data_IF_044343121911
#
_entry.id   IF_044343121911
#
_cell.length_a   1.000
_cell.length_b   1.000
_cell.length_c   1.000
_cell.angle_alpha   90.00
_cell.angle_beta   90.00
_cell.angle_gamma   90.00
#
_symmetry.space_group_name_H-M   'P 1'
#
loop_
_entity.id
_entity.type
_entity.pdbx_description
1 polymer ?
#
# COMPACT_ATOMS: atom_id res chain seq x y z
N UNK A 1 11.00 -4.96 -0.58
CA UNK A 1 10.23 -4.47 0.87
C UNK A 1 8.59 -4.77 0.41
N UNK A 2 7.74 -4.84 -0.27
CA UNK A 2 6.59 -5.22 -0.65
C UNK A 2 6.48 -6.44 -0.35
N UNK A 3 7.41 -7.22 -1.26
CA UNK A 3 7.42 -8.80 -0.46
C UNK A 3 7.30 -9.41 0.75
N UNK A 4 8.47 -8.74 1.92
CA UNK A 4 8.43 -9.09 2.75
C UNK A 4 7.40 -8.46 3.51
N UNK A 5 6.45 -7.79 3.49
CA UNK A 5 5.57 -6.54 4.35
C UNK A 5 4.35 -8.11 3.68
N UNK A 6 3.92 -8.52 2.85
CA UNK A 6 2.88 -9.59 2.39
C UNK A 6 3.71 -10.69 3.01
N UNK A 7 5.05 -11.20 3.14
CA UNK A 7 5.34 -12.21 3.82
C UNK A 7 5.00 -12.54 5.26
N UNK A 8 5.59 -11.59 5.91
CA UNK A 8 5.03 -10.93 7.09
C UNK A 8 3.60 -10.69 8.09
N UNK A 9 2.80 -10.46 6.72
CA UNK A 9 0.78 -10.55 7.05
C UNK A 9 0.38 -11.91 6.92
N UNK A 10 1.43 -12.59 5.92
CA UNK A 10 1.12 -14.23 5.99
C UNK A 10 1.37 -15.40 7.00
N UNK A 11 2.63 -14.82 7.55
CA UNK A 11 2.96 -15.62 8.49
C UNK A 11 2.03 -15.55 9.81
N UNK A 12 1.77 -13.37 9.88
CA UNK A 12 0.94 -13.49 11.03
C UNK A 12 -0.42 -13.35 11.38
N UNK A 13 -0.93 -13.92 10.06
CA UNK A 13 -2.45 -14.04 9.81
C UNK A 13 -3.79 -13.19 10.28
N UNK A 14 -3.22 -11.48 10.40
CA UNK A 14 -4.37 -10.73 11.43
C UNK A 14 -5.50 -10.78 11.62
N UNK A 15 -6.02 -11.04 9.86
CA UNK A 15 -7.43 -11.11 9.53
C UNK A 15 -8.13 -12.74 10.32
N UNK A 16 -7.28 -13.71 10.79
CA UNK A 16 -7.61 -14.93 11.17
C UNK A 16 -7.89 -14.36 13.03
N UNK A 17 -6.53 -13.74 13.70
CA UNK A 17 -5.93 -13.61 14.72
C UNK A 17 -7.08 -12.28 15.66
N UNK A 18 -7.83 -11.65 14.77
CA UNK A 18 -8.65 -10.52 15.29
C UNK A 18 -9.64 -11.42 16.01
N UNK A 19 -10.29 -12.46 15.09
CA UNK A 19 -11.05 -13.29 15.46
C UNK A 19 -11.14 -14.38 16.94
N UNK A 20 -9.93 -14.49 17.70
CA UNK A 20 -9.35 -14.60 18.51
C UNK A 20 -9.75 -14.29 20.05
N UNK A 21 -8.63 -14.79 20.68
CA UNK A 21 -8.27 -13.90 22.20
C UNK A 21 -7.85 -12.46 22.15
N UNK A 22 -8.10 -11.96 23.28
CA UNK A 22 -7.46 -10.53 23.62
C UNK A 22 -6.16 -10.36 23.11
N UNK A 23 -5.30 -11.75 23.82
CA UNK A 23 -3.89 -11.48 23.34
C UNK A 23 -3.54 -11.68 21.75
N UNK A 24 -4.17 -12.73 20.79
CA UNK A 24 -4.30 -12.52 19.44
C UNK A 24 -4.73 -11.15 18.42
N UNK A 25 -5.71 -10.45 19.13
CA UNK A 25 -6.12 -9.11 19.10
C UNK A 25 -4.99 -8.28 19.03
N UNK A 26 -4.67 -8.01 19.86
CA UNK A 26 -3.47 -7.38 20.12
C UNK A 26 -2.34 -7.21 19.36
N UNK A 27 -2.05 -8.43 18.94
CA UNK A 27 -1.11 -9.05 18.31
C UNK A 27 -1.38 -8.48 16.42
N UNK A 28 -2.88 -8.78 15.87
CA UNK A 28 -3.36 -8.64 15.08
C UNK A 28 -2.87 -7.02 14.69
N UNK A 29 -3.44 -5.96 16.15
CA UNK A 29 -3.17 -4.90 15.91
C UNK A 29 -1.74 -4.31 16.07
N UNK A 30 -0.93 -4.76 16.38
CA UNK A 30 0.45 -4.91 16.26
C UNK A 30 1.21 -4.86 14.43
N UNK A 31 0.85 -6.03 14.04
CA UNK A 31 0.94 -6.70 12.88
C UNK A 31 0.33 -5.32 11.70
N UNK A 32 -0.75 -5.14 11.88
CA UNK A 32 -1.66 -4.03 11.04
C UNK A 32 -1.30 -2.62 11.03
N UNK A 33 -0.80 -2.58 12.19
CA UNK A 33 -0.16 -0.99 12.39
C UNK A 33 1.84 -0.75 12.00
N UNK A 34 2.13 -2.30 12.25
CA UNK A 34 3.49 -2.53 11.35
C UNK A 34 3.06 -2.08 9.81
N UNK A 35 2.04 -3.04 9.20
CA UNK A 35 2.26 -2.95 7.77
C UNK A 35 1.41 -1.13 7.44
N UNK A 36 0.82 -1.08 7.98
CA UNK A 36 0.22 0.47 7.36
C UNK A 36 1.58 1.40 7.27
N UNK A 37 2.45 1.10 8.80
CA UNK A 37 3.91 1.98 8.28
C UNK A 37 4.90 1.96 7.80
N UNK A 38 4.46 0.55 7.12
CA UNK A 38 5.56 -0.13 5.81
C UNK A 38 4.92 0.78 5.00
N UNK A 39 3.73 0.57 4.20
CA UNK A 39 3.08 1.36 3.52
C UNK A 39 2.92 2.75 2.80
N UNK A 40 3.25 3.51 4.06
CA UNK A 40 3.71 4.73 3.95
C UNK A 40 5.02 5.08 3.53
N UNK A 41 5.63 4.09 4.29
CA UNK A 41 7.13 4.33 3.51
C UNK A 41 7.36 3.93 2.19
N UNK A 42 6.31 2.93 1.53
CA UNK A 42 6.60 2.76 -0.04
C UNK A 42 5.93 3.78 -0.65
N UNK A 43 5.24 4.65 -0.02
CA UNK A 43 4.49 5.94 -0.92
C UNK A 43 5.80 6.53 -1.18
N UNK A 44 6.51 7.40 0.07
CA UNK A 44 7.57 7.75 -0.22
C UNK A 44 8.92 7.49 -1.61
N UNK A 45 8.99 6.12 -1.38
CA UNK A 45 9.74 5.24 -2.44
C UNK A 45 9.21 5.46 -3.82
N UNK A 46 7.75 5.19 -4.10
CA UNK A 46 7.59 5.57 -5.07
C UNK A 46 6.85 6.53 -5.51
N UNK A 47 6.95 7.64 -4.39
CA UNK A 47 6.78 9.23 -5.06
C UNK A 47 7.72 9.38 -6.60
N UNK A 48 9.01 9.15 -6.60
CA UNK A 48 9.46 9.08 -8.14
C UNK A 48 9.14 8.77 -9.76
N UNK A 49 8.38 7.62 -8.84
CA UNK A 49 8.19 6.53 -10.13
C UNK A 49 6.31 6.86 -10.74
N UNK A 50 5.84 6.79 -9.39
CA UNK A 50 4.08 6.50 -9.42
C UNK A 50 3.52 7.91 -8.42
N UNK A 51 4.18 8.98 -9.03
CA UNK A 51 3.62 9.99 -7.97
C UNK A 51 1.97 10.47 -8.04
N UNK A 52 1.16 9.84 -8.58
CA UNK A 52 -0.18 9.50 -8.47
C UNK A 52 -0.04 8.55 -7.90
N UNK A 53 -0.03 7.39 -7.85
CA UNK A 53 -0.11 6.25 -6.74
C UNK A 53 -0.11 6.29 -5.49
N UNK A 54 1.15 6.67 -5.55
CA UNK A 54 1.73 7.96 -4.14
C UNK A 54 0.81 8.32 -2.99
N UNK A 55 -0.02 9.38 -3.79
CA UNK A 55 -0.78 10.44 -3.65
C UNK A 55 -2.23 9.56 -3.23
N UNK A 56 -2.47 8.84 -4.01
CA UNK A 56 -3.68 7.72 -3.42
C UNK A 56 -3.16 6.99 -2.41
N UNK A 57 -2.23 6.31 -2.05
CA UNK A 57 -1.82 5.91 -1.02
C UNK A 57 -2.23 6.43 0.29
N UNK A 58 -1.22 8.27 0.42
CA UNK A 58 -1.34 8.95 1.12
C UNK A 58 -2.72 9.31 1.63
N UNK A 59 -3.66 9.19 0.42
CA UNK A 59 -5.01 9.84 0.73
C UNK A 59 -5.85 8.93 1.48
N UNK A 60 -5.32 7.34 1.23
CA UNK A 60 -5.99 5.96 1.79
C UNK A 60 -5.23 5.82 3.24
N UNK A 61 -4.31 6.71 3.44
CA UNK A 61 -3.92 6.52 5.38
C UNK A 61 -3.99 8.34 5.70
N UNK A 62 -5.05 8.76 4.95
CA UNK A 62 -5.16 10.30 5.88
C UNK A 62 -4.28 11.33 6.14
N UNK A 63 -3.04 10.91 5.29
CA UNK A 63 -1.91 12.04 5.59
C UNK A 63 -1.92 13.25 4.99
N UNK A 64 -1.99 14.38 5.51
CA UNK A 64 -1.70 15.54 5.55
C UNK A 64 -0.91 16.30 4.84
N UNK A 65 0.26 16.04 5.74
CA UNK A 65 1.68 16.15 5.91
C UNK A 65 2.39 15.38 5.06
N UNK A 66 3.37 15.98 3.95
CA UNK A 66 4.00 15.05 2.92
C UNK A 66 5.42 15.44 3.63
N UNK A 67 6.10 15.13 4.44
CA UNK A 67 7.61 15.02 5.09
C UNK A 67 8.13 14.54 3.73
N UNK A 68 8.71 15.55 3.01
CA UNK A 68 9.73 14.84 1.59
C UNK A 68 10.91 14.86 2.70
N UNK A 69 11.27 13.18 2.97
CA UNK A 69 12.26 12.87 3.43
C UNK A 69 12.27 11.59 3.57
N UNK A 70 13.29 10.47 3.07
CA UNK A 70 13.66 9.63 3.56
C UNK A 70 14.45 9.61 4.82
N UNK A 71 13.96 9.68 5.96
CA UNK A 71 15.01 9.39 7.24
C UNK A 71 15.20 7.88 7.20
N UNK A 72 16.80 7.95 7.48
CA UNK A 72 17.67 6.54 7.30
C UNK A 72 17.00 5.76 8.74
N UNK A 73 15.62 6.11 9.38
CA UNK A 73 15.45 5.11 10.44
C UNK A 73 14.09 4.67 10.11
N UNK A 74 13.45 3.63 10.91
CA UNK A 74 11.95 3.34 10.48
C UNK A 74 11.74 4.20 11.92
N UNK A 75 10.32 4.82 11.62
CA UNK A 75 9.71 5.77 12.11
C UNK A 75 8.36 5.36 12.63
N UNK A 76 7.69 5.09 13.43
CA UNK A 76 6.05 5.10 13.71
C UNK A 76 5.84 6.43 13.22
N UNK A 77 5.37 6.77 11.84
CA UNK A 77 4.35 7.62 11.14
C UNK A 77 2.75 8.02 11.55
N UNK A 78 2.58 6.63 12.00
CA UNK A 78 0.84 6.57 11.89
C UNK A 78 0.99 6.36 13.60
N UNK A 79 0.00 7.68 14.22
CA UNK A 79 0.27 6.44 16.01
C UNK A 79 -0.87 6.02 16.22
N UNK A 80 -1.18 5.49 17.40
CA UNK A 80 -2.12 5.43 18.12
C UNK A 80 -3.51 5.81 17.91
N UNK A 81 -4.46 5.32 17.52
CA UNK A 81 -5.65 6.11 17.53
C UNK A 81 -5.85 7.06 15.70
N UNK A 82 -4.78 6.85 15.45
CA UNK A 82 -4.78 7.26 13.94
C UNK A 82 -6.24 6.70 12.66
N UNK A 83 -7.05 7.55 12.42
CA UNK A 83 -7.98 7.31 11.41
C UNK A 83 -7.42 6.71 10.08
N UNK A 84 -7.99 5.86 9.45
CA UNK A 84 -7.33 5.89 7.90
C UNK A 84 -8.78 6.13 6.77
N UNK A 85 -8.67 6.31 5.73
CA UNK A 85 -9.99 6.75 5.11
C UNK A 85 -10.56 5.24 4.57
N UNK A 86 -10.97 5.04 3.59
CA UNK A 86 -11.55 4.13 2.99
C UNK A 86 -10.64 3.63 1.99
N UNK A 87 -10.35 2.42 2.08
CA UNK A 87 -9.30 1.51 1.44
C UNK A 87 -9.88 1.79 -0.22
N UNK A 88 -9.06 1.77 -0.97
CA UNK A 88 -9.52 1.75 -3.02
C UNK A 88 -8.72 0.46 -3.60
N UNK A 89 -8.60 0.14 -4.66
CA UNK A 89 -7.82 -0.52 -5.30
C UNK A 89 -6.64 0.31 -6.28
N UNK A 90 -5.72 0.38 -5.47
CA UNK A 90 -4.33 1.07 -6.20
C UNK A 90 -4.16 0.42 -8.07
N UNK A 91 -4.06 -0.84 -8.21
CA UNK A 91 -3.98 -1.02 -9.11
C UNK A 91 -4.70 -2.13 -10.18
N UNK A 92 -5.58 -1.85 -11.01
CA UNK A 92 -6.55 -2.67 -11.92
C UNK A 92 -5.76 -3.63 -12.91
N UNK A 93 -6.35 -4.75 -12.56
CA UNK A 93 -5.54 -5.63 -13.37
C UNK A 93 -5.60 -5.04 -15.00
N UNK A 94 -4.57 -5.30 -15.35
CA UNK A 94 -4.74 -4.71 -17.27
C UNK A 94 -5.15 -6.28 -18.14
N UNK A 95 -6.14 -6.16 -18.62
CA UNK A 95 -6.81 -7.19 -19.05
C UNK A 95 -6.32 -7.61 -20.92
N UNK A 96 -6.38 -8.57 -21.10
CA UNK A 96 -5.60 -9.02 -22.54
C UNK A 96 -6.41 -8.37 -23.64
N UNK A 97 -7.75 -8.17 -23.81
CA UNK A 97 -8.83 -7.29 -24.73
C UNK A 97 -8.20 -5.78 -24.78
N UNK A 98 -7.72 -5.15 -23.66
CA UNK A 98 -7.52 -3.57 -23.52
C UNK A 98 -6.34 -3.74 -24.08
N UNK A 99 -5.50 -4.74 -24.06
CA UNK A 99 -4.01 -4.73 -24.79
C UNK A 99 -4.10 -4.49 -26.11
N UNK A 100 -4.84 -5.97 -26.47
CA UNK A 100 -4.85 -5.85 -27.83
C UNK A 100 -5.74 -4.60 -28.96
N UNK A 101 -6.59 -4.07 -28.39
CA UNK A 101 -7.61 -3.05 -28.58
C UNK A 101 -6.20 -1.63 -29.03
N UNK A 102 -5.44 -1.72 -27.60
CA UNK A 102 -4.02 -0.71 -27.91
C UNK A 102 -3.17 -0.66 -29.08
N UNK A 103 -2.85 -2.12 -28.78
CA UNK A 103 -2.30 -2.57 -29.92
C UNK A 103 -2.37 -2.11 -31.36
N UNK A 104 -3.68 -2.72 -31.42
CA UNK A 104 -4.07 -2.10 -32.89
C UNK A 104 -4.82 -0.57 -33.41
N UNK A 105 -4.62 0.54 -32.31
CA UNK A 105 -4.50 1.17 -32.54
C UNK A 105 -3.69 2.42 -32.17
N UNK A 106 -2.15 1.55 -31.71
CA UNK A 106 -1.08 2.40 -31.68
C UNK A 106 0.23 1.81 -32.13
N UNK A 107 -0.07 0.73 -32.85
CA UNK A 107 1.26 0.12 -33.55
C UNK A 107 1.93 0.88 -34.55
N UNK A 108 0.69 1.39 -35.26
CA UNK A 108 0.95 2.26 -36.88
C UNK A 108 0.57 1.54 -37.66
N UNK A 109 -0.09 2.41 -39.07
CA UNK A 109 -0.04 1.42 -40.35
C UNK A 109 1.44 1.01 -40.44
N UNK A 110 1.83 0.02 -41.15
CA UNK A 110 2.41 -0.55 -41.81
C UNK A 110 2.33 0.50 -42.99
N UNK A 111 3.50 1.14 -43.56
CA UNK A 111 3.44 2.05 -44.76
C UNK A 111 3.81 0.82 -45.87
#
# INVERSE_FOLDING_TARGET
MSRYGNQYLQLKQPWAKCKGSDADRRDAEISITLALNLVYLLSLVLQPFMPTTSDEIRQQLNIKETVYGLENAFRCYLPAGHTIEQARLLFRRIEKPLVDEYLLRFVGRKK
#
